data_IF_334521006844
#
_entry.id   IF_334521006844
#
_cell.length_a   1.000
_cell.length_b   1.000
_cell.length_c   1.000
_cell.angle_alpha   90.00
_cell.angle_beta   90.00
_cell.angle_gamma   90.00
#
_symmetry.space_group_name_H-M   'P 1'
#
loop_
_entity.id
_entity.type
_entity.pdbx_description
1 polymer ?
#
# COMPACT_ATOMS: atom_id res chain seq x y z
N UNK A 1 56.38 -31.88 -25.37
CA UNK A 1 57.42 -32.03 -26.44
C UNK A 1 56.75 -30.08 -27.02
N UNK A 2 57.55 -29.46 -26.26
CA UNK A 2 57.81 -27.89 -27.20
C UNK A 2 57.72 -28.14 -28.61
N UNK A 3 56.88 -26.29 -28.92
CA UNK A 3 57.89 -25.53 -29.97
C UNK A 3 57.01 -24.87 -30.30
N UNK A 4 57.74 -23.54 -30.38
CA UNK A 4 56.65 -22.48 -30.31
C UNK A 4 57.00 -21.42 -31.75
N UNK A 5 56.99 -20.23 -31.64
CA UNK A 5 57.46 -19.30 -33.15
C UNK A 5 56.29 -18.99 -33.90
N UNK A 6 56.24 -18.03 -34.48
CA UNK A 6 56.93 -16.89 -34.80
C UNK A 6 55.62 -15.72 -35.14
N UNK A 7 56.73 -14.30 -34.45
CA UNK A 7 56.59 -13.16 -34.88
C UNK A 7 56.51 -12.79 -36.38
N UNK A 8 55.65 -12.48 -36.95
CA UNK A 8 55.56 -11.31 -38.25
C UNK A 8 55.32 -9.80 -38.04
N UNK A 9 56.10 -9.11 -37.83
CA UNK A 9 56.11 -7.66 -38.16
C UNK A 9 55.81 -7.47 -39.84
N UNK A 10 54.77 -6.43 -39.95
CA UNK A 10 54.85 -5.73 -40.90
C UNK A 10 54.30 -4.31 -40.98
N UNK A 11 55.31 -3.36 -40.94
CA UNK A 11 55.17 -1.97 -41.01
C UNK A 11 54.85 -1.71 -42.23
N UNK A 12 53.58 -0.95 -42.60
CA UNK A 12 53.98 0.21 -43.24
C UNK A 12 52.91 1.09 -43.73
N UNK A 13 52.89 2.72 -43.16
CA UNK A 13 52.36 3.31 -44.90
C UNK A 13 51.05 4.06 -43.75
N UNK A 14 51.23 5.35 -43.49
CA UNK A 14 50.84 7.12 -43.94
C UNK A 14 49.09 6.76 -44.85
N UNK A 15 48.32 7.36 -44.22
CA UNK A 15 47.26 8.25 -44.85
C UNK A 15 46.66 8.96 -43.76
N UNK A 16 47.07 10.43 -43.26
CA UNK A 16 46.26 11.54 -43.02
C UNK A 16 45.00 11.91 -43.97
N UNK A 17 44.31 11.26 -43.33
CA UNK A 17 42.77 11.73 -43.97
C UNK A 17 41.65 12.52 -42.25
N UNK A 18 42.25 13.61 -41.80
CA UNK A 18 41.45 14.67 -41.48
C UNK A 18 40.02 14.88 -41.91
N UNK A 19 39.04 13.94 -41.28
CA UNK A 19 37.89 14.59 -41.90
C UNK A 19 36.99 15.23 -40.74
N UNK A 20 37.06 16.54 -40.88
CA UNK A 20 36.38 17.32 -39.92
C UNK A 20 35.15 17.11 -39.91
N UNK A 21 34.33 16.49 -38.92
CA UNK A 21 32.99 16.32 -38.80
C UNK A 21 32.21 17.33 -38.48
N UNK A 22 31.45 18.18 -38.49
CA UNK A 22 30.61 19.49 -38.03
C UNK A 22 30.09 18.91 -36.55
N UNK A 23 30.49 19.44 -36.02
CA UNK A 23 29.29 18.77 -34.36
C UNK A 23 28.51 19.54 -34.55
N UNK A 24 27.31 19.69 -35.27
CA UNK A 24 26.09 21.23 -34.96
C UNK A 24 25.85 20.31 -33.58
N UNK A 25 26.07 20.81 -32.33
CA UNK A 25 25.33 20.89 -31.00
C UNK A 25 24.00 21.66 -31.42
N UNK A 26 23.12 21.17 -31.62
CA UNK A 26 21.42 21.88 -31.33
C UNK A 26 21.05 22.01 -30.09
N UNK A 27 20.76 22.83 -29.62
CA UNK A 27 20.65 23.30 -28.04
C UNK A 27 20.23 22.84 -27.36
N UNK A 28 19.62 21.82 -27.17
CA UNK A 28 18.24 21.23 -26.00
C UNK A 28 17.99 22.69 -24.97
N UNK A 29 17.17 22.88 -25.49
CA UNK A 29 16.04 24.24 -24.95
C UNK A 29 15.64 23.17 -23.78
N UNK A 30 16.54 23.97 -22.41
CA UNK A 30 15.68 22.88 -20.90
C UNK A 30 14.35 23.82 -21.04
N UNK A 31 13.48 22.40 -20.70
CA UNK A 31 12.39 23.05 -20.87
C UNK A 31 12.19 23.39 -18.91
N UNK A 32 11.68 25.23 -19.42
CA UNK A 32 11.74 25.59 -18.18
C UNK A 32 10.30 25.06 -17.21
N UNK A 33 10.60 25.27 -15.71
CA UNK A 33 9.82 24.40 -14.90
C UNK A 33 8.15 24.49 -14.78
N UNK A 34 8.13 26.01 -15.83
CA UNK A 34 6.53 26.29 -16.11
C UNK A 34 6.21 25.56 -16.92
N UNK A 35 6.88 24.87 -18.49
CA UNK A 35 6.13 24.35 -19.07
C UNK A 35 5.71 22.91 -18.96
N UNK A 36 6.19 22.43 -17.23
CA UNK A 36 5.96 21.04 -16.56
C UNK A 36 4.69 21.12 -15.99
N UNK A 37 3.78 22.05 -15.78
CA UNK A 37 3.09 22.63 -14.96
C UNK A 37 1.78 22.46 -15.51
N UNK A 38 1.56 22.72 -16.63
CA UNK A 38 0.45 22.73 -17.35
C UNK A 38 0.51 21.61 -18.87
N UNK A 39 0.96 20.69 -18.94
CA UNK A 39 0.95 19.11 -19.46
C UNK A 39 -0.58 18.83 -18.86
N UNK A 40 -1.79 18.64 -19.95
CA UNK A 40 -2.91 18.36 -19.76
C UNK A 40 -3.15 17.25 -18.54
N UNK A 41 -3.49 17.54 -17.33
CA UNK A 41 -3.89 16.59 -16.83
C UNK A 41 -5.04 16.03 -17.25
N UNK A 42 -5.43 14.80 -17.71
CA UNK A 42 -6.21 13.94 -18.09
C UNK A 42 -7.55 14.04 -17.03
N UNK A 43 -8.37 15.21 -17.87
CA UNK A 43 -9.33 15.74 -16.68
C UNK A 43 -10.89 14.70 -16.39
N UNK A 44 -10.38 13.37 -16.30
CA UNK A 44 -10.96 12.27 -16.33
C UNK A 44 -10.34 10.92 -15.99
N UNK A 45 -9.30 11.26 -14.88
CA UNK A 45 -8.29 9.95 -14.49
C UNK A 45 -9.38 9.46 -13.00
N UNK A 46 -9.74 10.23 -12.06
CA UNK A 46 -10.66 10.02 -11.92
C UNK A 46 -11.52 9.18 -11.54
N UNK A 47 -12.69 9.70 -12.89
CA UNK A 47 -13.89 9.03 -13.63
C UNK A 47 -13.55 7.90 -14.18
N UNK A 48 -12.25 7.72 -15.02
CA UNK A 48 -11.81 6.36 -15.23
C UNK A 48 -11.45 5.20 -14.10
N UNK A 49 -10.66 5.98 -12.38
CA UNK A 49 -10.55 5.17 -12.06
C UNK A 49 -11.88 4.38 -11.51
N UNK A 50 -12.67 5.38 -11.30
CA UNK A 50 -13.90 4.93 -10.23
C UNK A 50 -14.50 4.10 -11.32
N UNK A 51 -14.81 3.96 -13.01
CA UNK A 51 -15.69 2.86 -13.43
C UNK A 51 -15.04 1.78 -13.38
N UNK A 52 -13.66 1.80 -13.63
CA UNK A 52 -13.07 0.26 -13.88
C UNK A 52 -12.43 0.03 -12.38
N UNK A 53 -12.42 0.51 -11.30
CA UNK A 53 -11.87 0.23 -10.13
C UNK A 53 -12.79 -0.10 -9.15
N UNK A 54 -13.89 0.50 -8.79
CA UNK A 54 -14.68 1.44 -7.71
C UNK A 54 -16.03 0.73 -7.95
N UNK A 55 -16.57 -0.13 -7.79
CA UNK A 55 -17.56 -1.11 -8.05
C UNK A 55 -18.52 -0.68 -6.31
N UNK A 56 -19.69 -0.28 -7.05
CA UNK A 56 -20.31 -0.07 -6.43
C UNK A 56 -21.51 -1.03 -5.57
N UNK A 57 -20.33 -2.06 -4.70
CA UNK A 57 -21.29 -3.23 -4.22
C UNK A 57 -21.93 -2.80 -2.72
N UNK A 58 -22.93 -4.06 -2.43
CA UNK A 58 -23.54 -3.47 -1.18
C UNK A 58 -22.25 -4.33 -0.16
N UNK A 59 -22.48 -4.04 0.90
CA UNK A 59 -21.98 -4.51 1.94
C UNK A 59 -22.50 -4.06 3.76
N UNK A 60 -22.20 -5.08 4.63
CA UNK A 60 -22.23 -4.60 5.90
C UNK A 60 -21.51 -4.09 6.83
N UNK A 61 -21.56 -2.97 7.63
CA UNK A 61 -20.58 -3.07 8.31
C UNK A 61 -20.68 -3.53 10.07
N UNK A 62 -19.76 -3.63 10.74
CA UNK A 62 -19.58 -4.96 11.93
C UNK A 62 -20.63 -3.99 12.92
N UNK A 63 -21.49 -2.93 12.65
CA UNK A 63 -22.91 -2.50 13.53
C UNK A 63 -23.84 -2.87 12.94
N UNK A 64 -23.95 -3.52 11.98
CA UNK A 64 -25.09 -4.41 10.93
C UNK A 64 -25.79 -3.03 10.08
N UNK A 65 -24.88 -2.02 9.65
CA UNK A 65 -25.74 -1.07 8.68
C UNK A 65 -25.15 -1.65 7.44
N UNK A 66 -26.33 -1.19 6.62
CA UNK A 66 -26.22 -1.65 4.96
C UNK A 66 -25.75 -0.63 4.74
N UNK A 67 -24.20 -0.65 3.35
CA UNK A 67 -23.72 0.38 2.69
C UNK A 67 -23.33 0.08 1.81
N UNK A 68 -23.41 0.73 0.75
CA UNK A 68 -22.60 0.87 -0.79
C UNK A 68 -21.16 1.15 -0.95
N UNK A 69 -20.22 0.47 -1.06
CA UNK A 69 -18.74 0.45 -1.22
C UNK A 69 -18.44 1.74 -1.57
N UNK A 70 -18.87 2.26 -2.88
CA UNK A 70 -18.66 3.65 -3.32
C UNK A 70 -18.93 4.86 -3.23
N UNK A 71 -20.99 4.72 -3.48
CA UNK A 71 -21.61 6.03 -2.37
C UNK A 71 -21.26 6.30 -1.17
N UNK A 72 -21.36 5.32 -0.28
CA UNK A 72 -21.58 5.71 1.01
C UNK A 72 -19.84 5.54 2.03
N UNK A 73 -18.79 5.10 1.27
CA UNK A 73 -17.32 4.45 2.00
C UNK A 73 -16.36 5.41 1.55
N UNK A 74 -16.29 5.47 0.06
CA UNK A 74 -15.34 5.91 -0.68
C UNK A 74 -15.30 7.71 -1.21
N UNK A 75 -16.32 7.66 -1.97
CA UNK A 75 -16.81 9.01 -2.82
C UNK A 75 -17.10 10.08 -1.85
N UNK A 76 -15.86 10.97 -2.30
CA UNK A 76 -15.22 12.09 -1.87
C UNK A 76 -14.34 12.05 -0.64
N UNK A 77 -13.94 11.13 -0.39
CA UNK A 77 -13.25 10.34 0.47
C UNK A 77 -11.49 9.97 0.38
N UNK A 78 -10.82 10.17 1.24
CA UNK A 78 -9.17 9.35 1.40
C UNK A 78 -9.11 8.26 2.42
N UNK A 79 -9.29 6.68 1.95
CA UNK A 79 -9.17 6.01 2.10
C UNK A 79 -7.73 5.04 2.64
N UNK A 80 -7.83 4.42 3.58
CA UNK A 80 -7.16 3.16 3.80
C UNK A 80 -7.87 1.65 3.76
N UNK A 81 -7.79 0.79 2.47
CA UNK A 81 -8.30 -0.49 2.34
C UNK A 81 -7.41 -1.63 2.65
N UNK A 82 -8.10 -2.65 3.19
CA UNK A 82 -7.48 -4.04 3.64
C UNK A 82 -7.88 -4.82 3.78
N UNK A 83 -7.99 -6.12 3.25
CA UNK A 83 -8.31 -7.40 3.22
C UNK A 83 -7.95 -8.06 4.04
N UNK A 84 -8.63 -9.10 4.60
CA UNK A 84 -8.15 -9.82 6.22
C UNK A 84 -9.62 -11.10 6.48
N UNK A 85 -9.56 -11.49 7.33
CA UNK A 85 -10.59 -12.03 7.86
C UNK A 85 -10.13 -12.89 9.34
N UNK A 86 -11.30 -12.90 10.02
CA UNK A 86 -10.69 -12.89 11.82
C UNK A 86 -9.85 -13.89 12.58
N UNK A 87 -9.96 -15.44 12.15
CA UNK A 87 -9.11 -16.31 11.56
C UNK A 87 -8.25 -16.37 11.93
N UNK A 88 -7.35 -15.53 11.00
CA UNK A 88 -6.21 -15.51 9.88
C UNK A 88 -5.42 -15.42 11.45
N UNK A 89 -4.41 -16.39 11.93
CA UNK A 89 -3.27 -16.52 12.56
C UNK A 89 -1.89 -16.39 12.02
N UNK A 90 -1.78 -16.17 10.53
CA UNK A 90 -0.78 -14.97 10.03
C UNK A 90 -0.30 -13.84 9.93
N UNK A 91 -0.61 -13.00 8.73
CA UNK A 91 -0.21 -11.94 8.32
C UNK A 91 -1.42 -11.00 8.63
N UNK A 92 -2.56 -11.18 9.52
CA UNK A 92 -3.53 -10.34 9.84
C UNK A 92 -3.11 -9.75 10.84
N UNK A 93 -2.57 -10.65 11.84
CA UNK A 93 -2.46 -10.26 13.05
C UNK A 93 -1.64 -9.00 13.46
N UNK A 94 -0.01 -9.38 12.68
CA UNK A 94 0.43 -8.15 12.80
C UNK A 94 0.24 -6.63 12.03
N UNK A 95 -0.67 -6.91 11.04
CA UNK A 95 -1.15 -5.97 9.98
C UNK A 95 -2.22 -4.85 11.10
N UNK A 96 -3.13 -5.74 11.45
CA UNK A 96 -3.86 -5.62 12.06
C UNK A 96 -3.53 -4.71 13.33
N UNK A 97 -2.20 -5.29 14.22
CA UNK A 97 -1.66 -4.29 15.46
C UNK A 97 -0.85 -3.31 15.04
N UNK A 98 -0.38 -3.14 13.39
CA UNK A 98 0.45 -1.87 12.83
C UNK A 98 -0.82 -1.05 12.27
N UNK A 99 -2.17 -1.36 11.91
CA UNK A 99 -2.86 -0.15 11.51
C UNK A 99 -3.71 0.22 13.20
N UNK A 100 -3.43 -0.45 14.06
CA UNK A 100 -4.13 -0.16 15.16
C UNK A 100 -3.51 1.33 15.75
N UNK A 101 -2.05 0.82 15.85
CA UNK A 101 -1.08 1.57 15.71
C UNK A 101 -0.85 3.45 14.86
N UNK A 102 -1.49 2.89 13.44
CA UNK A 102 -1.24 3.90 12.58
C UNK A 102 -2.84 5.27 13.05
N UNK A 103 -3.74 4.52 13.54
CA UNK A 103 -5.00 4.96 13.45
C UNK A 103 -5.17 6.16 14.75
N UNK A 104 -4.26 5.50 15.91
CA UNK A 104 -4.03 6.09 17.18
C UNK A 104 -2.77 7.36 16.64
N UNK A 105 -2.45 7.16 16.02
CA UNK A 105 -1.28 7.89 15.84
C UNK A 105 -2.26 9.21 15.27
N UNK A 106 -2.84 9.02 14.05
CA UNK A 106 -3.58 9.92 13.27
C UNK A 106 -4.63 10.83 14.27
N UNK A 107 -5.29 9.97 15.25
CA UNK A 107 -6.00 10.77 16.15
C UNK A 107 -7.43 11.29 15.63
N UNK A 108 -7.62 12.51 16.04
CA UNK A 108 -8.67 13.43 15.19
C UNK A 108 -8.73 13.31 13.63
N UNK A 109 -7.75 13.18 13.41
CA UNK A 109 -7.95 13.03 11.88
C UNK A 109 -8.37 11.59 11.25
N UNK A 110 -9.00 10.68 11.97
CA UNK A 110 -9.71 9.63 11.69
C UNK A 110 -11.19 9.83 11.12
N UNK A 111 -12.10 9.88 10.32
CA UNK A 111 -13.46 10.13 9.81
C UNK A 111 -12.77 11.38 9.31
N UNK A 112 -12.52 12.48 9.70
CA UNK A 112 -12.33 13.87 9.23
C UNK A 112 -11.33 14.22 7.98
N UNK A 113 -10.50 13.00 7.93
CA UNK A 113 -9.57 13.11 6.50
C UNK A 113 -9.25 12.02 5.97
N UNK A 114 -9.26 10.70 6.92
CA UNK A 114 -8.69 9.33 6.66
C UNK A 114 -10.08 8.31 7.17
N UNK A 115 -10.43 7.33 6.58
CA UNK A 115 -11.35 6.48 7.12
C UNK A 115 -11.10 5.32 6.21
N UNK A 116 -10.09 4.30 7.71
CA UNK A 116 -10.13 2.84 7.38
C UNK A 116 -10.84 1.95 7.15
N UNK A 117 -10.91 0.54 5.86
CA UNK A 117 -11.70 -0.47 5.60
C UNK A 117 -11.14 -1.24 5.67
N UNK A 118 -11.69 -2.19 6.31
CA UNK A 118 -11.64 -3.57 6.52
C UNK A 118 -12.29 -4.53 6.03
N UNK A 119 -12.29 -5.00 4.92
CA UNK A 119 -13.22 -6.26 4.24
C UNK A 119 -12.72 -7.29 4.57
N UNK A 120 -13.83 -8.34 5.02
CA UNK A 120 -13.42 -9.77 5.58
C UNK A 120 -13.72 -10.98 4.07
N UNK A 121 -13.06 -11.63 3.68
CA UNK A 121 -12.68 -12.87 2.77
C UNK A 121 -13.45 -13.53 3.14
N UNK A 122 -13.89 -13.93 4.51
CA UNK A 122 -14.26 -15.25 5.02
C UNK A 122 -15.96 -14.46 5.34
N UNK A 123 -16.55 -14.06 4.48
CA UNK A 123 -18.24 -13.96 4.96
C UNK A 123 -18.97 -14.85 5.64
N UNK A 124 -18.79 -16.29 5.21
CA UNK A 124 -19.52 -17.17 5.91
C UNK A 124 -19.55 -16.69 7.76
N UNK A 125 -18.26 -17.05 8.11
CA UNK A 125 -17.90 -16.68 9.32
C UNK A 125 -17.15 -15.24 10.04
N UNK A 126 -17.19 -14.73 9.22
CA UNK A 126 -16.99 -13.18 9.64
C UNK A 126 -18.28 -12.16 9.40
N UNK A 127 -19.83 -13.00 10.24
CA UNK A 127 -20.53 -11.98 10.21
C UNK A 127 -20.13 -10.70 11.17
N UNK A 128 -21.28 -9.53 10.98
CA UNK A 128 -21.41 -8.23 11.81
C UNK A 128 -21.09 -8.65 12.97
N UNK A 129 -21.67 -9.29 13.85
CA UNK A 129 -21.10 -9.68 15.27
C UNK A 129 -19.98 -10.40 15.47
N UNK A 130 -19.37 -10.95 14.81
CA UNK A 130 -17.77 -11.02 14.87
C UNK A 130 -17.14 -10.18 14.41
N UNK A 131 -16.76 -9.14 13.49
CA UNK A 131 -16.19 -8.14 13.59
C UNK A 131 -15.74 -7.53 14.13
N UNK A 132 -17.51 -7.09 14.82
CA UNK A 132 -17.23 -6.17 16.08
C UNK A 132 -16.78 -6.61 17.23
N UNK A 133 -16.54 -7.56 17.64
CA UNK A 133 -15.90 -8.37 18.65
C UNK A 133 -14.11 -8.33 18.25
N UNK A 134 -14.00 -8.65 17.18
CA UNK A 134 -12.37 -8.39 16.61
C UNK A 134 -12.32 -7.33 16.57
N UNK A 135 -12.80 -6.17 16.47
CA UNK A 135 -12.49 -4.74 16.57
C UNK A 135 -12.55 -4.06 17.93
N UNK A 136 -13.00 -4.49 18.62
CA UNK A 136 -12.89 -4.25 20.17
C UNK A 136 -12.03 -4.91 20.65
N UNK A 137 -11.27 -6.36 20.27
CA UNK A 137 -10.48 -6.81 21.11
C UNK A 137 -9.52 -6.04 20.88
N UNK A 138 -9.01 -6.02 19.15
CA UNK A 138 -7.89 -4.92 18.93
C UNK A 138 -8.09 -3.65 19.18
N UNK A 139 -8.96 -2.99 20.13
CA UNK A 139 -8.60 -1.40 20.38
C UNK A 139 -9.19 -0.81 19.39
N UNK A 140 -10.19 -1.19 18.61
CA UNK A 140 -9.99 -0.42 16.91
C UNK A 140 -10.92 1.11 17.37
N UNK A 141 -10.68 2.09 17.11
CA UNK A 141 -11.08 3.15 17.35
C UNK A 141 -12.21 3.67 16.21
N UNK A 142 -12.98 4.85 16.29
CA UNK A 142 -13.75 5.54 15.21
C UNK A 142 -13.40 5.68 13.67
N UNK A 143 -13.40 5.78 12.56
CA UNK A 143 -13.39 5.60 11.56
C UNK A 143 -12.71 4.27 10.69
N UNK A 144 -12.60 3.00 11.76
CA UNK A 144 -12.51 2.09 11.16
C UNK A 144 -13.67 1.26 11.15
N UNK A 145 -14.02 0.70 10.07
CA UNK A 145 -15.55 0.06 9.64
C UNK A 145 -14.65 -1.19 8.43
N UNK A 146 -14.58 -2.51 9.53
CA UNK A 146 -14.83 -4.25 9.39
C UNK A 146 -16.20 -3.97 8.16
N UNK A 147 -15.99 -4.88 7.48
CA UNK A 147 -17.57 -5.01 6.39
C UNK A 147 -17.31 -6.41 5.90
N UNK A 148 -18.54 -7.06 6.06
CA UNK A 148 -18.47 -7.84 4.90
C UNK A 148 -19.49 -8.15 3.79
N UNK A 149 -19.48 -8.74 3.44
CA UNK A 149 -21.16 -8.94 2.40
C UNK A 149 -20.77 -10.41 1.78
N UNK A 150 -21.51 -9.91 0.32
CA UNK A 150 -21.50 -11.47 -0.64
C UNK A 150 -20.22 -11.69 -1.01
N UNK A 151 -19.84 -13.15 -1.04
CA UNK A 151 -18.26 -13.31 -1.53
C UNK A 151 -18.29 -12.95 -3.07
N UNK A 152 -18.99 -13.15 -3.71
CA UNK A 152 -18.58 -12.68 -5.39
C UNK A 152 -18.26 -11.09 -5.32
N UNK A 153 -19.00 -10.60 -4.38
CA UNK A 153 -19.13 -8.98 -4.60
C UNK A 153 -17.48 -8.45 -3.50
N UNK A 154 -17.08 -9.22 -2.84
CA UNK A 154 -15.53 -8.99 -1.61
C UNK A 154 -14.87 -9.44 -3.34
N UNK A 155 -15.11 -10.26 -3.79
CA UNK A 155 -13.63 -11.04 -4.55
C UNK A 155 -13.51 -10.22 -5.90
N UNK A 156 -14.77 -9.46 -6.33
CA UNK A 156 -14.89 -8.34 -7.60
C UNK A 156 -14.28 -7.10 -6.72
N UNK A 157 -14.33 -6.92 -5.90
CA UNK A 157 -13.57 -5.55 -4.94
C UNK A 157 -12.28 -5.61 -4.74
N UNK A 158 -12.15 -6.98 -4.15
CA UNK A 158 -10.32 -7.54 -4.12
C UNK A 158 -9.56 -7.83 -5.47
N UNK A 159 -10.37 -8.27 -6.47
CA UNK A 159 -9.57 -7.70 -7.94
C UNK A 159 -9.63 -6.49 -8.54
N UNK A 160 -10.68 -5.91 -8.35
CA UNK A 160 -10.78 -4.70 -8.79
C UNK A 160 -9.45 -3.42 -8.56
N UNK A 161 -9.59 -3.97 -6.73
CA UNK A 161 -8.33 -3.24 -6.01
C UNK A 161 -6.95 -3.60 -6.25
N UNK A 162 -6.69 -4.65 -7.11
CA UNK A 162 -5.22 -5.47 -7.70
C UNK A 162 -4.77 -5.96 -6.29
N UNK A 163 -5.67 -6.36 -5.23
CA UNK A 163 -5.35 -6.52 -3.91
C UNK A 163 -5.43 -8.36 -4.04
N UNK A 164 -5.36 -9.03 -5.15
CA UNK A 164 -4.76 -10.94 -5.40
C UNK A 164 -3.32 -10.97 -5.81
N UNK A 165 -3.05 -12.57 -6.14
CA UNK A 165 -1.82 -12.50 -6.53
C UNK A 165 -2.32 -13.26 -8.13
N UNK A 166 -1.24 -13.05 -8.94
CA UNK A 166 -1.01 -13.52 -10.61
C UNK A 166 -1.37 -15.06 -10.69
N UNK A 167 -0.72 -15.73 -9.31
CA UNK A 167 -1.03 -17.18 -9.36
C UNK A 167 -2.33 -17.81 -8.31
N UNK A 168 -2.66 -18.69 -9.59
CA UNK A 168 -4.43 -18.28 -9.09
C UNK A 168 -4.60 -19.94 -7.50
N UNK A 169 -3.06 -20.42 -7.95
CA UNK A 169 -2.80 -21.49 -6.44
C UNK A 169 -2.30 -20.77 -5.26
N UNK A 170 -1.26 -19.63 -5.44
CA UNK A 170 -1.28 -19.03 -4.43
C UNK A 170 -2.52 -18.28 -4.07
N UNK A 171 -2.93 -17.14 -4.68
CA UNK A 171 -4.51 -16.67 -4.44
C UNK A 171 -5.61 -17.15 -3.57
N UNK A 172 -5.66 -18.56 -4.06
CA UNK A 172 -6.42 -19.27 -3.47
C UNK A 172 -6.01 -19.99 -1.45
N UNK A 173 -4.71 -19.75 -1.70
CA UNK A 173 -4.21 -19.81 -0.16
C UNK A 173 -4.25 -18.59 0.63
N UNK A 174 -5.10 -18.97 1.66
CA UNK A 174 -5.66 -17.61 2.30
C UNK A 174 -4.33 -17.12 3.21
N UNK A 175 -3.48 -18.25 3.91
CA UNK A 175 -2.34 -17.57 4.15
C UNK A 175 -1.20 -17.15 3.84
N UNK A 176 -1.09 -17.11 2.28
CA UNK A 176 -0.17 -16.02 1.48
C UNK A 176 -0.84 -14.76 1.25
N UNK A 177 -1.92 -14.37 2.09
CA UNK A 177 -2.32 -13.17 1.63
C UNK A 177 -1.38 -11.81 1.68
N UNK A 178 -0.99 -11.25 0.62
CA UNK A 178 0.00 -9.97 0.70
C UNK A 178 -0.20 -8.97 1.84
N UNK A 179 -1.09 -9.05 2.83
CA UNK A 179 -0.94 -8.15 3.83
C UNK A 179 -0.86 -6.46 3.22
N UNK A 180 -1.52 -6.08 2.31
CA UNK A 180 -1.44 -4.63 1.21
C UNK A 180 -2.51 -3.98 2.30
N UNK A 181 -1.90 -2.61 2.29
CA UNK A 181 -2.83 -1.66 2.45
C UNK A 181 -2.82 -0.83 1.12
N UNK A 182 -4.23 -0.56 0.97
CA UNK A 182 -4.70 -0.08 -0.43
C UNK A 182 -5.25 1.50 -0.36
N UNK A 183 -4.25 2.73 -0.25
CA UNK A 183 -4.34 4.31 -0.10
C UNK A 183 -4.69 4.74 -1.20
N UNK A 184 -5.91 5.16 -1.26
CA UNK A 184 -6.83 6.14 -2.01
C UNK A 184 -7.52 7.14 -1.13
N UNK A 185 -6.82 8.48 -2.70
CA UNK A 185 -7.62 9.72 -2.27
C UNK A 185 -8.95 9.90 -3.47
N UNK A 186 -9.85 9.71 -3.13
CA UNK A 186 -10.54 9.31 -4.43
C UNK A 186 -10.53 10.70 -5.33
N UNK A 187 -11.15 12.26 -4.62
CA UNK A 187 -11.07 13.48 -5.15
C UNK A 187 -10.52 13.29 -6.23
N UNK A 188 -8.76 12.96 -5.86
CA UNK A 188 -7.52 13.43 -6.43
C UNK A 188 -7.38 11.79 -7.45
N UNK A 189 -7.80 11.05 -7.37
CA UNK A 189 -7.66 10.10 -8.53
C UNK A 189 -6.49 9.47 -8.32
N UNK A 190 -5.96 9.17 -6.66
CA UNK A 190 -4.74 8.65 -6.48
C UNK A 190 -4.67 8.00 -5.70
N UNK A 191 -3.96 6.27 -6.32
CA UNK A 191 -3.92 5.29 -5.39
C UNK A 191 -2.55 4.88 -5.30
N UNK A 192 -2.67 3.99 -4.29
CA UNK A 192 -1.20 3.54 -3.89
C UNK A 192 -1.22 2.25 -2.84
N UNK A 193 -0.32 1.61 -3.21
CA UNK A 193 0.00 0.57 -2.10
C UNK A 193 0.76 0.80 -1.32
N UNK A 194 1.04 0.12 0.27
CA UNK A 194 1.78 -0.21 0.90
C UNK A 194 1.48 -1.25 1.70
N UNK A 195 3.04 -2.41 2.20
CA UNK A 195 2.57 -3.39 3.10
C UNK A 195 2.17 -3.16 4.64
N UNK A 196 1.12 -3.64 4.75
CA UNK A 196 0.55 -3.42 6.42
C UNK A 196 1.73 -3.83 7.17
N UNK A 197 3.01 -4.99 6.82
CA UNK A 197 3.46 -4.97 7.85
C UNK A 197 4.73 -4.26 8.20
N UNK A 198 4.39 -2.97 6.91
CA UNK A 198 5.74 -2.26 7.44
C UNK A 198 5.81 -1.16 8.78
N UNK A 199 6.62 -0.50 8.72
CA UNK A 199 6.93 0.45 10.51
C UNK A 199 5.51 0.71 10.44
N UNK A 200 4.35 1.48 11.56
CA UNK A 200 3.56 1.97 11.41
C UNK A 200 3.95 3.79 10.87
N UNK A 201 5.26 4.16 11.53
CA UNK A 201 5.23 5.19 11.28
C UNK A 201 5.43 5.06 9.35
N UNK A 202 5.83 4.24 8.61
CA UNK A 202 5.74 4.57 7.41
C UNK A 202 4.46 4.48 6.52
N UNK A 203 3.84 3.36 7.27
CA UNK A 203 2.08 3.82 6.90
C UNK A 203 1.79 5.14 7.00
N UNK A 204 1.69 5.59 8.09
CA UNK A 204 1.30 6.89 8.10
C UNK A 204 1.76 7.90 7.53
N UNK A 205 3.18 8.16 7.33
CA UNK A 205 3.71 9.00 6.08
C UNK A 205 3.17 8.64 4.68
N UNK A 206 2.93 7.17 4.09
CA UNK A 206 2.29 7.17 3.28
C UNK A 206 0.70 7.76 3.34
N UNK A 207 -0.03 7.88 3.80
CA UNK A 207 -1.51 8.19 4.21
C UNK A 207 -1.13 9.55 4.08
N UNK A 208 -0.23 10.26 4.59
CA UNK A 208 -0.17 11.64 4.53
C UNK A 208 0.57 12.25 3.33
N UNK A 209 1.45 11.46 2.60
CA UNK A 209 1.69 11.82 1.30
C UNK A 209 0.49 11.53 0.18
N UNK A 210 -0.44 10.51 0.22
CA UNK A 210 -1.73 11.04 -0.20
C UNK A 210 -2.77 11.97 0.25
N UNK A 211 -3.08 12.67 1.03
CA UNK A 211 -3.00 13.53 1.63
C UNK A 211 -3.19 15.01 1.18
N UNK A 212 -1.72 15.22 1.01
CA UNK A 212 -0.94 15.96 0.01
C UNK A 212 -0.73 16.40 -1.22
N UNK A 213 -1.04 17.74 -1.66
CA UNK A 213 -1.00 18.51 -3.48
C UNK A 213 0.37 17.59 -3.58
N UNK A 214 -0.03 17.25 -5.19
CA UNK A 214 1.16 16.99 -5.59
C UNK A 214 2.27 17.82 -5.64
N UNK A 215 2.14 19.10 -5.31
CA UNK A 215 3.14 19.81 -5.48
C UNK A 215 3.80 19.72 -4.29
N UNK A 216 3.67 19.67 -3.16
CA UNK A 216 4.38 19.08 -1.78
C UNK A 216 5.12 17.98 -1.52
N UNK A 217 4.98 16.96 -2.41
CA UNK A 217 5.49 15.56 -1.85
C UNK A 217 7.43 16.07 -1.83
N UNK A 218 7.87 16.53 -2.31
CA UNK A 218 9.70 16.59 -2.03
C UNK A 218 9.82 17.62 -0.98
N UNK A 219 8.55 18.40 -0.58
CA UNK A 219 9.00 19.17 1.04
C UNK A 219 8.16 18.24 1.62
N UNK A 220 7.35 17.06 1.54
CA UNK A 220 6.63 16.49 2.81
C UNK A 220 7.43 15.56 3.50
N UNK A 221 9.31 15.07 2.73
CA UNK A 221 9.31 14.13 3.22
C UNK A 221 10.49 14.43 4.70
N UNK A 222 10.59 15.80 4.67
CA UNK A 222 11.48 16.49 5.41
C UNK A 222 10.19 17.33 6.56
N UNK A 223 9.46 17.21 6.01
CA UNK A 223 8.22 17.69 6.91
C UNK A 223 7.78 16.49 8.01
N UNK A 224 7.94 15.43 7.44
CA UNK A 224 6.94 14.04 8.10
C UNK A 224 8.20 13.44 9.13
N UNK A 225 9.29 13.61 8.66
CA UNK A 225 10.47 13.30 9.53
C UNK A 225 10.20 13.65 10.77
N UNK A 226 9.84 14.72 10.97
CA UNK A 226 10.07 15.63 12.54
C UNK A 226 8.50 15.88 13.24
N UNK A 227 7.88 14.88 12.84
CA UNK A 227 6.73 14.47 13.47
C UNK A 227 7.08 13.14 14.69
N UNK A 228 7.13 13.64 15.97
CA UNK A 228 7.60 13.07 17.21
C UNK A 228 6.43 11.58 16.86
N UNK A 229 6.84 10.34 16.67
CA UNK A 229 5.97 9.40 17.02
C UNK A 229 5.62 9.02 18.63
N UNK A 230 4.96 9.51 19.09
CA UNK A 230 4.74 9.09 20.87
C UNK A 230 4.83 7.89 20.80
N UNK A 231 5.92 7.15 21.90
CA UNK A 231 6.10 6.45 22.44
C UNK A 231 5.16 6.17 23.51
N UNK A 232 3.39 5.40 23.19
CA UNK A 232 3.30 5.65 24.48
C UNK A 232 3.91 4.45 25.15
N UNK A 233 3.39 4.93 26.54
CA UNK A 233 4.02 4.58 28.05
C UNK A 233 3.15 2.69 28.01
N UNK A 234 2.34 2.40 26.86
CA UNK A 234 2.01 1.01 26.81
C UNK A 234 2.64 0.05 26.03
N UNK A 235 3.80 0.67 25.45
CA UNK A 235 4.78 -0.29 24.46
C UNK A 235 5.88 -0.56 25.02
N UNK A 236 5.89 -0.40 26.65
CA UNK A 236 6.81 -1.01 27.26
C UNK A 236 6.67 -2.01 28.24
N UNK A 237 5.92 -2.90 27.97
CA UNK A 237 5.83 -4.46 28.59
C UNK A 237 6.51 -5.20 27.48
N UNK A 238 7.62 -4.98 27.79
CA UNK A 238 8.78 -5.81 27.18
C UNK A 238 7.98 -7.61 27.21
N UNK A 239 7.27 -8.46 26.25
CA UNK A 239 7.38 -9.35 26.29
C UNK A 239 8.90 -10.05 26.28
N UNK A 240 8.48 -10.16 28.05
CA UNK A 240 9.56 -11.02 28.80
C UNK A 240 10.10 -12.50 27.80
N UNK A 241 11.05 -12.59 27.68
CA UNK A 241 11.72 -13.37 26.84
C UNK A 241 11.03 -14.99 27.12
N UNK A 242 10.56 -15.87 26.55
CA UNK A 242 9.86 -17.17 26.99
C UNK A 242 10.92 -17.99 26.66
N UNK A 243 10.87 -18.46 28.25
CA UNK A 243 12.06 -19.20 28.87
C UNK A 243 11.44 -20.64 28.32
N UNK A 244 12.33 -21.14 27.17
CA UNK A 244 12.78 -22.46 26.58
C UNK A 244 12.16 -23.43 27.25
N UNK A 245 13.05 -23.21 28.34
CA UNK A 245 13.33 -24.78 29.90
C UNK A 245 12.05 -25.47 30.18
N UNK A 246 10.57 -24.07 29.65
CA UNK A 246 9.59 -24.96 30.56
C UNK A 246 9.06 -24.90 29.02
N UNK A 247 8.78 -25.95 28.30
CA UNK A 247 8.54 -26.46 27.10
C UNK A 247 8.96 -27.95 27.16
N UNK A 248 7.57 -28.71 27.11
CA UNK A 248 8.04 -30.39 28.03
C UNK A 248 8.45 -30.53 26.80
N UNK A 249 9.22 -31.74 26.62
CA UNK A 249 9.78 -33.09 25.13
C UNK A 249 8.38 -33.21 24.61
N UNK A 250 8.23 -32.70 23.39
CA UNK A 250 7.55 -34.03 22.30
C UNK A 250 7.95 -34.90 22.56
N UNK A 251 6.48 -35.60 23.08
CA UNK A 251 6.64 -37.19 23.35
C UNK A 251 6.90 -37.62 21.60
N UNK A 252 7.36 -39.09 21.49
CA UNK A 252 7.57 -39.75 20.03
C UNK A 252 7.05 -40.20 19.18
#
# INVERSE_FOLDING_TARGET
>A
MKSPLTWARLTSLLGLGMSSCPTAATPVTAATPETLADAPRHPDRAATIREQHLPNIPLTTQDGRKVHFYDDLVKGRVVAINFMYTKCSGVCVPSTANLVKVQKSLGDRMEKEVTFLSFSLDAEEDTPETLNEFAQDNDVGPGWFFLTGQKADIELLRRKLGAYEPDPAVDADRSQHTGVVILGNEPKGRWQAISALSHPVRIRQAIERTLLPPSQWSVGRAAIAEVPFEKSAASQKLVEPVDLSRIPPLDP
#
